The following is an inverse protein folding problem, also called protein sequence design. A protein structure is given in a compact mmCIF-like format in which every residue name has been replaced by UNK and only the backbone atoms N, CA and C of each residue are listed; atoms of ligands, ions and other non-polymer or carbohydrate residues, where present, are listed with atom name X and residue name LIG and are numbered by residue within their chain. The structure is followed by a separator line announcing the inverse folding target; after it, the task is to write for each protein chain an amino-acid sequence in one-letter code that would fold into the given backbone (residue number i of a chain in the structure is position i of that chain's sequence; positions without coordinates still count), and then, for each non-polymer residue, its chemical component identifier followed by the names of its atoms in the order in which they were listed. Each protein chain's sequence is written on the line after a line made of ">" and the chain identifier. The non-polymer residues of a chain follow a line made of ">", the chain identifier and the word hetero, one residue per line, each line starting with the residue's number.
data_IF_025232912559
#
_entry.id   IF_025232912559
#
_cell.length_a   1.000
_cell.length_b   1.000
_cell.length_c   1.000
_cell.angle_alpha   90.00
_cell.angle_beta   90.00
_cell.angle_gamma   90.00
#
_symmetry.space_group_name_H-M   'P 1'
#
loop_
_entity.id
_entity.type
_entity.pdbx_description
1 polymer ?
#
# COMPACT_ATOMS: atom_id res chain seq x y z
N UNK A 1 -40.66 -8.23 -8.57
CA UNK A 1 -40.27 -8.63 -7.36
C UNK A 1 -38.97 -9.12 -7.54
N UNK A 2 -37.74 -8.56 -7.29
CA UNK A 2 -36.44 -8.71 -7.06
C UNK A 2 -36.71 -9.69 -5.52
N UNK A 3 -36.18 -11.41 -5.44
CA UNK A 3 -36.21 -11.75 -4.26
C UNK A 3 -34.72 -11.32 -3.82
N UNK A 4 -34.65 -10.27 -2.49
CA UNK A 4 -33.48 -10.21 -2.10
C UNK A 4 -32.67 -11.15 -1.46
N UNK A 5 -31.40 -11.62 -2.01
CA UNK A 5 -30.62 -12.70 -2.29
C UNK A 5 -29.91 -11.69 -0.40
N UNK A 6 -29.52 -13.10 0.19
CA UNK A 6 -28.78 -13.07 1.71
C UNK A 6 -27.41 -12.88 1.28
N UNK A 7 -26.33 -11.95 1.99
CA UNK A 7 -24.75 -12.50 1.39
C UNK A 7 -24.47 -13.32 3.03
N UNK A 8 -23.39 -13.82 2.81
CA UNK A 8 -22.84 -14.56 3.82
C UNK A 8 -21.41 -14.51 3.84
N UNK A 9 -20.47 -14.49 4.99
CA UNK A 9 -19.13 -14.54 5.48
C UNK A 9 -18.79 -15.24 5.13
N UNK A 10 -17.57 -15.68 4.12
CA UNK A 10 -17.08 -16.58 3.66
C UNK A 10 -15.82 -17.05 4.92
N UNK A 11 -15.32 -16.22 5.82
CA UNK A 11 -14.98 -16.21 7.01
C UNK A 11 -15.03 -16.98 8.16
N UNK A 12 -16.64 -16.66 8.32
CA UNK A 12 -17.37 -17.39 9.48
C UNK A 12 -17.59 -18.59 9.11
N UNK A 13 -17.00 -19.89 10.19
CA UNK A 13 -17.66 -21.33 9.91
C UNK A 13 -18.64 -21.72 10.46
N UNK A 14 -18.97 -21.21 11.68
CA UNK A 14 -20.45 -21.27 11.74
C UNK A 14 -21.78 -20.53 11.50
N UNK A 15 -22.98 -21.15 11.24
CA UNK A 15 -23.97 -20.53 10.77
C UNK A 15 -24.23 -18.98 10.82
N UNK A 16 -23.52 -18.24 10.38
CA UNK A 16 -24.07 -16.92 9.93
C UNK A 16 -25.37 -16.28 9.57
N UNK A 17 -25.87 -16.17 10.05
CA UNK A 17 -27.20 -15.38 9.50
C UNK A 17 -27.28 -14.22 8.18
N UNK A 18 -27.37 -14.35 7.03
CA UNK A 18 -27.07 -13.78 5.85
C UNK A 18 -27.36 -12.78 6.06
N UNK A 19 -26.73 -11.56 5.55
CA UNK A 19 -26.78 -9.90 5.81
C UNK A 19 -27.64 -9.68 4.51
N UNK A 20 -28.66 -8.85 4.64
CA UNK A 20 -29.77 -8.42 3.96
C UNK A 20 -29.04 -7.34 2.79
N UNK A 21 -27.71 -6.57 3.19
CA UNK A 21 -26.85 -5.79 2.41
C UNK A 21 -25.51 -5.93 2.54
N UNK A 22 -24.61 -5.79 1.09
CA UNK A 22 -22.93 -6.28 1.13
C UNK A 22 -22.61 -5.64 2.35
N UNK A 23 -22.69 -3.92 2.21
CA UNK A 23 -23.18 -3.11 3.29
C UNK A 23 -22.36 -3.66 4.71
N UNK A 24 -23.93 -4.29 4.90
CA UNK A 24 -23.61 -5.02 6.19
C UNK A 24 -22.85 -6.29 6.29
N UNK A 25 -22.63 -7.20 5.37
CA UNK A 25 -21.49 -8.05 5.67
C UNK A 25 -20.61 -7.62 5.31
N UNK A 26 -19.60 -6.36 4.58
CA UNK A 26 -18.39 -5.39 4.80
C UNK A 26 -18.29 -5.40 5.84
N UNK A 27 -19.75 -4.30 6.91
CA UNK A 27 -19.19 -4.15 8.16
C UNK A 27 -18.79 -5.26 9.18
N UNK A 28 -19.18 -6.27 9.14
CA UNK A 28 -19.03 -7.79 9.99
C UNK A 28 -18.15 -7.64 9.67
N UNK A 29 -17.32 -8.24 8.50
CA UNK A 29 -16.21 -8.47 7.96
C UNK A 29 -14.72 -7.81 8.46
N UNK A 30 -15.15 -6.00 8.60
CA UNK A 30 -14.38 -5.06 9.30
C UNK A 30 -13.95 -5.14 10.85
N UNK A 31 -15.45 -5.83 11.22
CA UNK A 31 -15.16 -5.54 12.95
C UNK A 31 -15.29 -7.16 13.16
N UNK A 32 -15.12 -8.27 12.61
CA UNK A 32 -14.77 -9.04 13.20
C UNK A 32 -13.77 -10.06 12.24
N UNK A 33 -13.56 -9.24 11.75
CA UNK A 33 -11.93 -10.21 10.80
C UNK A 33 -11.28 -8.89 10.53
N UNK A 34 -10.90 -7.86 11.16
CA UNK A 34 -9.75 -6.98 10.84
C UNK A 34 -8.67 -7.47 10.57
N UNK A 35 -8.09 -8.27 10.65
CA UNK A 35 -6.76 -9.05 10.91
C UNK A 35 -6.64 -10.58 10.03
N UNK A 36 -7.87 -10.56 9.39
CA UNK A 36 -8.34 -11.75 8.51
C UNK A 36 -6.95 -11.56 7.57
N UNK A 37 -6.16 -12.68 7.04
CA UNK A 37 -5.15 -12.54 5.98
C UNK A 37 -4.89 -13.95 5.41
N UNK A 38 -5.52 -14.62 5.39
CA UNK A 38 -5.56 -15.91 4.61
C UNK A 38 -6.21 -16.14 3.58
N UNK A 39 -4.93 -16.38 2.29
CA UNK A 39 -5.08 -16.60 0.96
C UNK A 39 -5.66 -17.25 0.55
N UNK A 40 -6.75 -16.93 -0.63
CA UNK A 40 -7.82 -17.70 -1.05
C UNK A 40 -7.07 -18.81 -1.95
N UNK A 41 -7.57 -19.96 -2.00
CA UNK A 41 -6.71 -21.26 -2.81
C UNK A 41 -7.03 -20.75 -4.55
N UNK A 42 -7.62 -19.89 -4.94
CA UNK A 42 -7.35 -19.51 -6.29
C UNK A 42 -5.99 -19.10 -6.68
N UNK A 43 -5.12 -18.65 -5.97
CA UNK A 43 -3.88 -17.72 -6.27
C UNK A 43 -3.29 -18.93 -7.01
N UNK A 44 -2.79 -18.24 -8.00
CA UNK A 44 -1.73 -19.20 -8.94
C UNK A 44 -0.39 -18.80 -8.23
N UNK A 45 0.90 -19.28 -8.89
CA UNK A 45 2.02 -19.12 -8.61
C UNK A 45 2.01 -18.23 -9.95
N UNK A 46 3.04 -16.95 -10.29
CA UNK A 46 3.18 -16.57 -11.32
C UNK A 46 5.05 -16.34 -11.65
N UNK A 47 5.65 -16.54 -12.75
CA UNK A 47 6.90 -16.68 -12.86
C UNK A 47 8.02 -15.37 -12.49
N UNK A 48 8.84 -15.89 -11.80
CA UNK A 48 9.88 -14.85 -11.01
C UNK A 48 10.13 -13.61 -12.29
N UNK A 49 10.43 -13.66 -13.66
CA UNK A 49 10.48 -12.73 -14.54
C UNK A 49 8.91 -11.62 -14.54
N UNK A 50 7.87 -12.02 -14.19
CA UNK A 50 6.49 -11.18 -13.90
C UNK A 50 6.75 -10.53 -12.53
N UNK A 51 7.29 -11.40 -11.41
CA UNK A 51 7.60 -10.77 -10.82
C UNK A 51 8.55 -9.76 -10.58
N UNK A 52 9.93 -10.00 -10.90
CA UNK A 52 10.75 -8.71 -11.05
C UNK A 52 10.01 -7.73 -11.80
N UNK A 53 9.77 -7.82 -13.15
CA UNK A 53 9.08 -6.90 -13.64
C UNK A 53 8.02 -5.76 -12.95
N UNK A 54 6.90 -6.42 -12.15
CA UNK A 54 6.45 -5.64 -11.27
C UNK A 54 7.10 -5.17 -10.28
N UNK A 55 8.11 -5.00 -9.39
CA UNK A 55 8.81 -5.07 -8.49
C UNK A 55 9.74 -4.00 -9.07
N UNK A 56 10.54 -3.85 -10.40
CA UNK A 56 11.17 -2.79 -11.44
C UNK A 56 9.53 -1.87 -11.54
N UNK A 57 8.56 -2.02 -12.08
CA UNK A 57 7.73 -1.01 -12.74
C UNK A 57 7.43 -0.35 -11.04
N UNK A 58 7.48 -1.03 -10.05
CA UNK A 58 6.55 -0.46 -8.61
C UNK A 58 8.17 0.66 -8.26
N UNK A 59 9.27 0.23 -8.19
CA UNK A 59 10.45 1.23 -7.72
C UNK A 59 10.17 2.46 -8.96
N UNK A 60 10.06 1.91 -10.39
CA UNK A 60 10.61 3.08 -11.22
C UNK A 60 9.11 4.16 -11.24
N UNK A 61 8.20 4.09 -10.41
CA UNK A 61 6.68 4.55 -10.29
C UNK A 61 7.13 5.40 -9.27
N UNK A 62 7.71 4.71 -8.12
CA UNK A 62 7.83 5.35 -7.09
C UNK A 62 8.84 6.15 -6.74
N UNK A 63 10.27 6.04 -7.32
CA UNK A 63 11.77 6.79 -7.62
C UNK A 63 10.72 8.43 -8.68
N UNK A 64 10.03 8.21 -9.22
CA UNK A 64 9.07 9.44 -9.97
C UNK A 64 8.65 10.22 -8.93
N UNK A 65 7.86 9.86 -7.53
CA UNK A 65 7.07 10.58 -7.29
C UNK A 65 8.25 11.18 -6.02
N UNK A 66 9.61 11.06 -5.72
CA UNK A 66 10.50 11.39 -5.78
C UNK A 66 11.09 12.50 -6.40
N UNK A 67 10.59 13.93 -5.92
CA UNK A 67 11.00 15.09 -6.18
C UNK A 67 12.14 15.81 -6.04
N UNK A 68 12.93 16.84 -7.20
CA UNK A 68 13.88 17.76 -6.43
C UNK A 68 13.32 18.58 -5.84
N UNK A 69 12.28 18.79 -5.11
CA UNK A 69 11.74 20.06 -4.93
C UNK A 69 11.76 20.41 -3.07
N UNK A 70 12.73 20.89 -2.73
CA UNK A 70 13.18 21.37 -1.38
C UNK A 70 12.03 21.84 -0.29
N UNK A 71 11.13 22.26 -1.11
CA UNK A 71 9.21 22.87 -0.48
C UNK A 71 8.28 21.83 -0.80
N UNK A 72 8.41 20.41 -0.80
CA UNK A 72 7.34 19.43 -0.85
C UNK A 72 7.53 17.99 -0.45
N UNK A 73 8.08 18.18 0.97
CA UNK A 73 7.87 17.21 1.79
C UNK A 73 6.13 17.11 2.13
N UNK A 74 5.85 15.78 1.60
CA UNK A 74 4.78 15.67 2.05
C UNK A 74 3.91 14.01 1.41
N UNK A 75 2.93 13.64 1.73
CA UNK A 75 2.00 12.18 1.14
C UNK A 75 2.10 12.06 -0.13
N UNK A 76 2.38 10.96 -0.26
CA UNK A 76 2.40 10.18 -1.69
C UNK A 76 1.74 9.56 -1.68
N UNK A 77 1.05 9.65 -3.21
CA UNK A 77 -0.13 8.25 -3.62
C UNK A 77 0.14 8.04 -5.08
N UNK A 78 0.10 6.66 -5.45
CA UNK A 78 0.22 6.73 -6.71
C UNK A 78 -0.19 4.84 -6.64
N UNK A 79 -0.76 4.57 -8.08
CA UNK A 79 -1.22 3.46 -8.42
C UNK A 79 -1.13 2.48 -9.81
N UNK A 80 -0.78 1.47 -9.71
CA UNK A 80 -0.35 0.42 -10.88
C UNK A 80 -1.35 -0.75 -11.07
N UNK A 81 -1.41 -1.13 -12.29
CA UNK A 81 -2.10 -1.98 -12.52
C UNK A 81 -1.36 -3.31 -12.23
N UNK A 82 -1.87 -4.47 -11.64
CA UNK A 82 -1.44 -5.56 -11.82
C UNK A 82 -2.00 -6.79 -11.20
N UNK A 83 -2.40 -7.67 -12.06
CA UNK A 83 -3.30 -9.08 -11.31
C UNK A 83 -3.06 -9.09 -9.67
N UNK A 84 -4.23 -9.97 -9.59
CA UNK A 84 -3.83 -10.73 -7.74
C UNK A 84 -2.90 -11.20 -7.31
N UNK A 85 -2.27 -12.42 -8.68
CA UNK A 85 -1.62 -13.13 -8.11
C UNK A 85 -0.24 -12.31 -8.34
N UNK A 86 0.28 -11.26 -9.18
CA UNK A 86 1.61 -10.84 -9.15
C UNK A 86 1.28 -10.60 -7.78
N UNK A 87 0.39 -9.22 -7.08
CA UNK A 87 0.46 -8.92 -5.93
C UNK A 87 0.61 -9.48 -4.95
N UNK A 88 -0.19 -11.03 -5.03
CA UNK A 88 0.27 -11.45 -3.75
C UNK A 88 1.90 -12.16 -3.81
N UNK A 89 2.11 -12.69 -5.35
CA UNK A 89 3.55 -13.27 -5.53
C UNK A 89 4.48 -12.16 -4.67
N UNK A 90 4.13 -11.03 -4.94
CA UNK A 90 5.50 -9.83 -4.36
C UNK A 90 5.09 -9.89 -2.76
N UNK A 91 3.81 -10.02 -2.50
CA UNK A 91 3.32 -9.35 -0.73
C UNK A 91 2.95 -10.39 -0.02
N UNK A 92 3.01 -11.80 -0.30
CA UNK A 92 2.20 -12.91 0.12
C UNK A 92 2.55 -12.80 1.55
N UNK A 93 3.86 -13.45 2.24
CA UNK A 93 4.14 -12.96 3.61
C UNK A 93 4.18 -11.91 4.08
N UNK A 94 3.39 -10.46 3.55
CA UNK A 94 3.66 -9.14 4.21
C UNK A 94 1.95 -8.88 4.87
N UNK A 95 1.45 -9.53 3.77
CA UNK A 95 -0.23 -9.27 3.96
C UNK A 95 -0.80 -9.24 5.54
N UNK A 96 -1.17 -8.40 5.93
CA UNK A 96 -1.87 -7.39 6.96
C UNK A 96 -3.26 -7.87 7.28
N UNK A 97 -3.96 -7.59 5.96
CA UNK A 97 -5.32 -7.98 6.02
C UNK A 97 -5.83 -8.33 4.47
N UNK A 98 -6.59 -9.79 4.12
CA UNK A 98 -7.12 -9.88 3.27
C UNK A 98 -9.02 -9.75 3.50
N UNK A 99 -9.76 -9.22 2.43
CA UNK A 99 -11.07 -8.84 2.59
C UNK A 99 -11.91 -9.79 1.38
N UNK A 100 -12.56 -10.70 1.81
CA UNK A 100 -12.77 -11.70 0.47
C UNK A 100 -14.53 -10.77 0.22
N UNK A 101 -15.03 -10.05 0.96
CA UNK A 101 -16.17 -9.15 0.39
C UNK A 101 -15.73 -7.93 -0.24
N UNK A 102 -15.16 -7.85 -0.07
CA UNK A 102 -14.39 -6.28 -0.70
C UNK A 102 -13.17 -6.60 -1.99
N UNK A 103 -13.24 -8.40 -2.10
CA UNK A 103 -11.56 -8.67 -3.17
C UNK A 103 -10.24 -7.90 -2.76
N UNK A 104 -9.98 -7.42 -1.64
CA UNK A 104 -8.91 -6.48 -1.27
C UNK A 104 -7.49 -6.87 -0.60
N UNK A 105 -6.59 -6.61 -0.96
CA UNK A 105 -5.60 -7.13 -0.06
C UNK A 105 -4.70 -5.58 0.49
N UNK A 106 -4.25 -5.95 1.69
CA UNK A 106 -3.39 -4.89 2.35
C UNK A 106 -2.23 -5.04 3.29
N UNK A 107 -0.99 -4.57 2.71
CA UNK A 107 0.12 -4.24 3.91
C UNK A 107 0.12 -3.13 4.34
N UNK A 108 1.09 -3.13 5.93
CA UNK A 108 1.15 -2.06 6.28
C UNK A 108 2.78 -1.95 6.71
N UNK A 109 3.78 -1.23 5.79
CA UNK A 109 5.04 -1.41 6.69
C UNK A 109 5.39 -0.11 8.03
N UNK A 110 5.65 -0.15 8.72
CA UNK A 110 6.14 0.70 9.47
C UNK A 110 7.24 0.57 10.72
N UNK A 111 7.79 1.68 11.52
CA UNK A 111 8.57 1.46 12.07
C UNK A 111 10.27 1.78 11.86
N UNK A 112 11.34 1.03 12.59
CA UNK A 112 12.65 1.17 11.98
C UNK A 112 13.31 0.11 10.99
N UNK A 113 12.86 -0.72 11.09
CA UNK A 113 13.43 -1.98 9.93
C UNK A 113 12.30 -2.09 8.59
N UNK A 114 11.48 -1.13 8.28
CA UNK A 114 10.12 -1.06 7.35
C UNK A 114 10.92 -0.46 6.15
N UNK A 115 11.83 -0.09 6.23
CA UNK A 115 12.95 0.62 4.81
C UNK A 115 13.17 -0.53 3.96
N UNK A 116 14.02 -1.78 4.84
CA UNK A 116 15.06 -2.85 4.53
C UNK A 116 14.12 -3.63 4.13
N UNK A 117 12.78 -3.74 5.24
CA UNK A 117 12.20 -4.93 4.94
C UNK A 117 10.85 -4.43 2.90
N UNK A 118 11.20 -3.71 2.52
CA UNK A 118 10.09 -3.05 1.40
C UNK A 118 11.50 -3.36 0.54
N UNK A 119 12.73 -3.08 0.87
CA UNK A 119 14.13 -2.74 -0.06
C UNK A 119 14.37 -4.69 -0.25
N UNK A 120 14.20 -5.59 0.68
CA UNK A 120 13.88 -7.32 0.23
C UNK A 120 12.90 -7.77 -0.18
N UNK A 121 11.84 -7.18 -0.27
CA UNK A 121 10.82 -7.28 -1.09
C UNK A 121 10.59 -7.05 -2.31
N UNK A 122 11.37 -5.86 -2.61
CA UNK A 122 11.93 -4.74 -3.79
C UNK A 122 12.67 -5.55 -4.62
N UNK A 123 13.60 -6.25 -3.89
CA UNK A 123 15.29 -6.70 -4.52
C UNK A 123 15.76 -5.24 -4.93
N UNK A 124 15.59 -4.47 -4.29
CA UNK A 124 16.64 -3.02 -4.25
C UNK A 124 16.85 -2.10 -3.25
N UNK A 125 17.94 -2.11 -2.55
CA UNK A 125 18.56 -1.35 -1.49
C UNK A 125 18.01 0.19 -1.48
N UNK A 126 18.20 0.62 -2.50
CA UNK A 126 17.63 2.00 -3.07
C UNK A 126 17.06 2.13 -3.76
N UNK A 127 15.38 1.26 -3.57
CA UNK A 127 14.15 1.31 -3.87
C UNK A 127 13.70 2.81 -3.89
N UNK A 128 13.35 3.13 -2.04
CA UNK A 128 13.13 4.43 -1.92
C UNK A 128 13.84 5.63 -1.86
N UNK A 129 15.18 5.65 -3.03
CA UNK A 129 15.78 6.39 -2.75
C UNK A 129 16.36 7.55 -4.69
N UNK A 130 16.32 8.99 -4.68
CA UNK A 130 16.57 9.49 -5.87
C UNK A 130 17.66 10.70 -5.38
N UNK A 131 18.71 10.14 -5.79
CA UNK A 131 19.48 11.09 -5.91
C UNK A 131 19.98 11.95 -7.38
N UNK A 132 20.15 13.02 -6.97
CA UNK A 132 20.40 14.32 -8.16
C UNK A 132 21.67 14.79 -8.46
N UNK A 133 22.51 14.48 -7.41
CA UNK A 133 23.77 14.74 -7.98
C UNK A 133 24.22 16.02 -7.17
N UNK A 134 25.25 17.15 -6.93
CA UNK A 134 25.38 17.88 -5.81
C UNK A 134 25.13 18.11 -4.45
N UNK A 135 25.10 17.03 -4.12
CA UNK A 135 24.69 16.93 -2.61
C UNK A 135 22.61 16.73 -2.10
N UNK A 136 22.35 16.42 -3.32
CA UNK A 136 20.81 16.75 -3.82
C UNK A 136 19.73 15.15 -3.19
N UNK A 137 19.32 15.36 -2.73
CA UNK A 137 18.44 13.31 -2.56
C UNK A 137 17.74 13.58 -2.10
N UNK A 138 16.21 12.74 -2.52
CA UNK A 138 14.80 12.51 -1.87
C UNK A 138 14.80 11.00 -1.21
N UNK A 139 13.87 11.28 -0.83
CA UNK A 139 13.76 9.31 -0.05
C UNK A 139 12.72 9.38 0.64
N UNK A 140 12.13 8.05 0.90
CA UNK A 140 11.47 8.04 1.51
C UNK A 140 11.22 7.81 2.71
N UNK A 141 10.08 8.44 3.72
CA UNK A 141 10.46 8.20 5.17
C UNK A 141 9.79 7.27 5.66
N UNK A 142 9.86 6.49 6.62
CA UNK A 142 9.09 5.11 7.11
C UNK A 142 9.37 5.29 8.36
N UNK A 143 10.31 6.02 9.07
CA UNK A 143 10.73 6.28 10.37
C UNK A 143 10.91 7.34 11.07
N UNK A 144 10.22 7.98 12.26
CA UNK A 144 11.43 9.08 12.82
C UNK A 144 11.46 8.72 13.99
N UNK A 145 12.55 8.52 14.52
CA UNK A 145 12.82 8.35 16.25
C UNK A 145 12.43 9.90 16.55
N UNK A 146 11.87 9.58 17.97
CA UNK A 146 10.77 9.81 19.09
C UNK A 146 11.25 11.30 19.85
N UNK A 147 13.21 10.92 19.67
CA UNK A 147 14.04 11.73 20.74
C UNK A 147 15.01 12.94 19.66
N UNK A 148 14.49 13.84 19.66
CA UNK A 148 15.12 15.06 18.89
C UNK A 148 14.46 16.26 19.62
N UNK A 149 15.60 16.64 20.42
CA UNK A 149 15.93 17.67 21.57
C UNK A 149 15.68 19.04 20.33
N UNK A 150 14.51 19.36 20.26
CA UNK A 150 14.39 20.87 19.61
C UNK A 150 13.40 21.57 20.01
N UNK A 151 12.98 22.38 21.03
CA UNK A 151 12.45 22.81 21.43
C UNK A 151 11.18 24.01 21.15
N UNK A 152 11.32 23.74 19.72
CA UNK A 152 10.46 24.92 19.01
C UNK A 152 9.65 24.01 17.99
N UNK A 153 9.05 22.70 18.12
CA UNK A 153 8.54 21.79 16.79
C UNK A 153 6.89 21.85 17.93
N UNK A 154 5.95 22.29 18.64
CA UNK A 154 4.99 21.24 19.15
C UNK A 154 4.02 21.27 18.00
N UNK A 155 3.78 22.43 17.63
CA UNK A 155 2.77 22.34 16.34
C UNK A 155 2.91 21.57 15.84
N UNK A 156 4.19 21.22 14.97
CA UNK A 156 4.50 20.31 13.98
C UNK A 156 4.77 18.60 14.89
N UNK A 157 4.86 18.20 15.86
CA UNK A 157 5.13 17.36 16.53
C UNK A 157 3.77 16.32 15.84
N UNK A 158 2.17 17.05 16.27
CA UNK A 158 1.45 16.15 16.44
C UNK A 158 0.96 15.45 14.46
N UNK A 159 1.51 16.15 13.62
CA UNK A 159 1.46 16.37 12.23
C UNK A 159 2.13 15.24 11.70
N UNK A 160 3.40 14.83 12.38
CA UNK A 160 4.43 13.92 12.26
C UNK A 160 4.31 12.54 12.31
N UNK A 161 3.67 12.19 13.74
CA UNK A 161 3.71 11.24 14.17
C UNK A 161 2.57 9.69 13.14
N UNK A 162 2.23 10.54 12.67
CA UNK A 162 1.16 9.43 11.51
C UNK A 162 1.83 9.62 10.44
N UNK A 163 3.24 9.83 10.01
CA UNK A 163 3.97 9.79 8.77
C UNK A 163 4.83 8.77 8.45
N UNK A 164 5.09 7.20 9.47
CA UNK A 164 6.10 7.06 9.38
C UNK A 164 5.14 5.78 9.07
N UNK A 165 4.56 5.51 7.85
CA UNK A 165 3.93 4.07 7.59
C UNK A 165 3.55 4.24 6.00
N UNK A 166 3.89 3.31 5.40
CA UNK A 166 4.01 2.96 4.17
C UNK A 166 2.80 1.73 3.81
N UNK A 167 1.28 2.45 3.41
CA UNK A 167 0.40 0.79 3.11
C UNK A 167 0.03 0.85 1.75
N UNK A 168 -0.02 -0.21 1.46
CA UNK A 168 0.02 -1.30 -0.47
C UNK A 168 -1.41 -1.85 0.18
N UNK A 169 -2.20 -1.26 -1.28
CA UNK A 169 -3.43 -1.84 -0.94
C UNK A 169 -3.72 -1.99 -2.36
N UNK A 170 -4.11 -3.34 -2.65
CA UNK A 170 -4.37 -4.25 -4.08
C UNK A 170 -5.91 -4.25 -3.55
N UNK A 171 -6.86 -4.14 -4.70
CA UNK A 171 -8.53 -4.47 -5.23
C UNK A 171 -8.50 -4.36 -6.61
N UNK A 172 -9.62 -5.03 -6.63
CA UNK A 172 -9.93 -4.90 -8.03
C UNK A 172 -11.08 -3.27 -8.12
N UNK A 173 -10.56 -2.56 -9.37
CA UNK A 173 -10.74 -1.36 -9.40
C UNK A 173 -11.81 -1.22 -10.54
N UNK A 174 -12.71 -0.69 -11.30
CA UNK A 174 -13.07 -0.38 -12.27
C UNK A 174 -14.43 0.98 -12.42
N UNK A 175 -14.48 0.96 -13.30
CA UNK A 175 -15.75 2.00 -13.85
C UNK A 175 -16.60 2.07 -15.26
N UNK A 176 -17.35 3.06 -15.30
CA UNK A 176 -18.10 3.04 -16.44
C UNK A 176 -17.83 4.00 -17.49
N UNK A 177 -17.60 4.19 -18.88
CA UNK A 177 -17.17 4.97 -19.65
C UNK A 177 -18.58 6.24 -19.62
N UNK A 178 -18.68 7.08 -20.40
CA UNK A 178 -19.80 8.12 -20.72
C UNK A 178 -20.87 6.76 -21.53
N UNK A 179 -20.43 6.14 -22.43
CA UNK A 179 -21.43 5.32 -22.65
C UNK A 179 -21.72 3.57 -21.91
N UNK A 180 -21.56 3.73 -20.96
CA UNK A 180 -21.78 2.91 -20.24
C UNK A 180 -21.40 0.81 -20.52
N UNK A 181 -19.77 1.51 -21.03
CA UNK A 181 -18.86 0.20 -21.05
C UNK A 181 -18.67 0.35 -19.49
N UNK A 182 -19.17 -0.78 -19.33
CA UNK A 182 -18.24 -1.31 -17.91
C UNK A 182 -16.94 -1.94 -17.92
N UNK A 183 -15.88 -1.52 -17.70
CA UNK A 183 -14.43 -2.39 -17.04
C UNK A 183 -13.92 -1.87 -15.83
N UNK A 184 -12.91 -3.49 -15.39
CA UNK A 184 -12.26 -3.57 -13.91
C UNK A 184 -11.28 -4.15 -14.48
N UNK A 185 -10.30 -3.75 -13.59
CA UNK A 185 -8.92 -4.46 -13.33
C UNK A 185 -8.51 -4.50 -12.23
N UNK A 186 -7.35 -5.21 -11.95
CA UNK A 186 -6.72 -5.10 -10.32
C UNK A 186 -6.00 -4.14 -10.17
N UNK A 187 -5.75 -3.34 -9.29
CA UNK A 187 -4.76 -2.37 -9.15
C UNK A 187 -4.45 -2.30 -7.38
N UNK A 188 -2.79 -2.39 -7.72
CA UNK A 188 -2.03 -1.80 -6.53
C UNK A 188 -1.89 -0.41 -6.27
N UNK A 189 -2.03 0.37 -5.00
CA UNK A 189 -2.11 1.40 -4.58
C UNK A 189 -1.23 1.50 -3.71
N UNK A 190 -0.01 2.58 -3.68
CA UNK A 190 0.86 2.40 -2.64
C UNK A 190 0.67 3.95 -1.90
N UNK A 191 0.62 3.92 -1.06
CA UNK A 191 0.70 5.41 0.20
C UNK A 191 1.61 5.51 0.78
N UNK A 192 2.45 6.62 1.18
CA UNK A 192 4.04 6.81 1.66
C UNK A 192 4.40 8.30 2.36
N UNK A 193 5.17 8.38 2.53
CA UNK A 193 5.41 10.09 2.89
C UNK A 193 7.04 9.77 2.48
N UNK A 194 7.92 10.82 1.81
CA UNK A 194 9.27 11.40 1.66
C UNK A 194 9.67 12.26 2.21
N UNK A 195 11.07 12.88 1.38
CA UNK A 195 11.61 13.88 2.62
C UNK A 195 12.43 14.15 1.26
N UNK A 196 12.81 15.74 1.14
CA UNK A 196 14.37 15.87 0.54
C UNK A 196 15.16 16.75 1.23
N UNK A 197 16.72 16.10 1.18
CA UNK A 197 17.95 16.22 1.89
C UNK A 197 18.78 17.47 0.75
N UNK A 198 19.06 18.30 1.67
CA UNK A 198 20.20 19.36 0.57
C UNK A 198 21.46 19.07 1.36
N UNK A 199 22.76 18.31 1.37
CA UNK A 199 23.95 18.40 2.15
C UNK A 199 24.75 19.79 1.37
N UNK A 200 24.40 20.74 2.12
CA UNK A 200 26.02 22.19 1.95
C UNK A 200 27.01 21.30 2.09
N UNK A 201 27.86 21.50 1.21
CA UNK A 201 29.64 20.93 1.39
C UNK A 201 29.98 21.94 1.82
N UNK A 202 30.31 22.80 2.84
CA UNK A 202 30.95 23.73 2.95
C UNK A 202 32.52 23.50 2.72
N UNK A 203 32.91 23.92 1.33
CA UNK A 203 34.68 24.31 1.09
C UNK A 203 34.98 25.42 1.65
#
# INVERSE_FOLDING_TARGET
>A
MHMGGKFYCSICTRRTKGFKTRSGLQRHETLKHISYNKLPSHIQQISNSELSYLKSAIIKKLQKRLRNNYTAVGEQTFSLHCSENAFVGVFKDHITRYSPCESFYFCSFKGENAFDEIGQILDDEKWGERNYGKGQLSFVRLYVPENGDDNHKQKTKMKLSANGEMTVKWQMTGGKDKENHKFEAGSVQFRFFWINVKYRFFL
#
